data_IF_577992630215
#
_entry.id   IF_577992630215
#
_cell.length_a   1.000
_cell.length_b   1.000
_cell.length_c   1.000
_cell.angle_alpha   90.00
_cell.angle_beta   90.00
_cell.angle_gamma   90.00
#
_symmetry.space_group_name_H-M   'P 1'
#
loop_
_entity.id
_entity.type
_entity.pdbx_description
1 polymer ?
#
# COMPACT_ATOMS: atom_id res chain seq x y z
N UNK A 1 -18.33 0.12 -15.23
CA UNK A 1 -17.94 -1.09 -13.90
C UNK A 1 -17.27 -1.49 -14.60
N UNK A 2 -16.28 -1.36 -14.93
CA UNK A 2 -14.78 -1.86 -14.66
C UNK A 2 -13.98 -1.15 -13.74
N UNK A 3 -14.19 -1.74 -12.58
CA UNK A 3 -13.70 -1.71 -11.27
C UNK A 3 -12.41 -1.45 -10.87
N UNK A 4 -12.11 -0.02 -11.12
CA UNK A 4 -10.69 0.83 -10.37
C UNK A 4 -9.79 -0.10 -10.26
N UNK A 5 -8.45 -0.72 -10.79
CA UNK A 5 -7.29 -1.11 -10.23
C UNK A 5 -6.37 -0.02 -10.41
N UNK A 6 -6.84 1.10 -10.83
CA UNK A 6 -5.76 2.35 -11.12
C UNK A 6 -6.18 4.01 -9.92
N UNK A 7 -5.66 4.56 -9.72
CA UNK A 7 -5.50 6.18 -9.54
C UNK A 7 -6.82 6.52 -8.85
N UNK A 8 -6.72 6.44 -7.34
CA UNK A 8 -6.69 7.04 -6.55
C UNK A 8 -5.79 6.64 -5.44
N UNK A 9 -4.30 6.68 -5.80
CA UNK A 9 -3.16 7.97 -4.72
C UNK A 9 -4.25 9.16 -4.51
N UNK A 10 -4.42 8.78 -3.61
CA UNK A 10 -5.03 10.06 -2.60
C UNK A 10 -4.31 10.96 -2.33
N UNK A 11 -3.98 11.42 -3.05
CA UNK A 11 -2.59 12.54 -2.94
C UNK A 11 -4.17 14.03 -2.65
N UNK A 12 -4.67 13.38 -1.15
CA UNK A 12 -5.29 14.51 -0.42
C UNK A 12 -4.52 15.12 0.26
N UNK A 13 -3.51 15.92 -0.14
CA UNK A 13 -3.79 17.27 0.47
C UNK A 13 -3.77 17.63 1.18
N UNK A 14 -2.34 17.28 2.27
CA UNK A 14 -1.79 17.38 3.52
C UNK A 14 -1.80 19.32 3.01
N UNK A 15 -2.56 19.99 2.31
CA UNK A 15 -2.74 21.66 2.61
C UNK A 15 -3.24 22.06 4.00
N UNK A 16 -1.85 21.51 4.80
CA UNK A 16 -1.92 22.73 5.59
C UNK A 16 -0.52 23.00 6.07
N UNK A 17 0.19 23.69 5.31
CA UNK A 17 1.07 24.47 5.36
C UNK A 17 0.32 26.01 5.44
N UNK A 18 1.00 26.88 6.31
CA UNK A 18 0.34 27.29 6.93
C UNK A 18 0.01 27.36 8.18
N UNK A 19 0.14 27.44 9.32
CA UNK A 19 0.25 27.63 11.07
C UNK A 19 1.33 27.31 12.04
N UNK A 20 1.68 27.89 12.16
CA UNK A 20 2.93 28.38 13.03
C UNK A 20 4.00 27.64 13.54
N UNK A 21 4.99 27.58 13.31
CA UNK A 21 6.27 28.17 13.72
C UNK A 21 6.70 27.67 15.30
N UNK A 22 7.12 26.71 15.26
CA UNK A 22 7.91 26.86 17.45
C UNK A 22 7.78 24.65 17.65
N UNK A 23 7.47 24.11 16.96
CA UNK A 23 7.33 22.48 17.36
C UNK A 23 8.63 21.44 16.80
N UNK A 24 9.60 22.52 15.73
CA UNK A 24 10.44 21.10 14.69
C UNK A 24 11.14 20.29 15.20
N UNK A 25 11.50 19.76 16.67
CA UNK A 25 11.96 18.72 17.35
C UNK A 25 10.94 17.78 17.48
N UNK A 26 9.70 17.08 17.80
CA UNK A 26 9.35 16.04 17.96
C UNK A 26 7.75 15.69 17.20
N UNK A 27 8.02 16.13 15.97
CA UNK A 27 6.53 16.22 15.10
C UNK A 27 7.35 15.53 14.33
N UNK A 28 8.27 14.90 13.95
CA UNK A 28 8.74 14.04 12.56
C UNK A 28 8.44 12.71 13.27
N UNK A 29 7.14 11.97 13.49
CA UNK A 29 6.78 10.90 12.74
C UNK A 29 6.58 11.66 11.70
N UNK A 30 7.24 11.56 10.68
CA UNK A 30 7.64 12.28 9.58
C UNK A 30 6.29 11.56 8.86
N UNK A 31 5.92 12.10 7.42
CA UNK A 31 5.27 11.73 6.27
C UNK A 31 5.88 10.96 5.62
N UNK A 32 6.90 10.48 5.56
CA UNK A 32 7.36 8.92 5.24
C UNK A 32 7.06 7.97 5.88
N UNK A 33 6.57 8.21 7.51
CA UNK A 33 6.06 6.96 8.03
C UNK A 33 4.47 6.61 7.57
N UNK A 34 4.08 7.51 7.43
CA UNK A 34 2.30 7.82 6.66
C UNK A 34 2.10 7.35 5.57
N UNK A 35 3.10 7.55 4.75
CA UNK A 35 3.39 7.43 3.23
C UNK A 35 3.71 5.36 3.42
N UNK A 36 4.86 5.20 3.97
CA UNK A 36 4.72 3.52 4.05
C UNK A 36 4.20 2.86 4.93
N UNK A 37 3.23 3.65 5.53
CA UNK A 37 1.85 2.79 6.38
C UNK A 37 1.01 2.40 5.21
N UNK A 38 0.54 3.61 4.26
CA UNK A 38 -0.84 3.91 3.89
C UNK A 38 0.03 3.00 2.37
N UNK A 39 1.32 2.59 2.00
CA UNK A 39 1.74 2.24 0.82
C UNK A 39 1.17 0.48 1.17
N UNK A 40 1.80 0.18 2.79
CA UNK A 40 1.69 -1.16 3.38
C UNK A 40 0.23 -1.72 3.14
N UNK A 41 -0.89 -0.99 3.67
CA UNK A 41 -2.00 -0.99 3.56
C UNK A 41 -2.61 -1.11 1.99
N UNK A 42 -2.16 -0.32 1.44
CA UNK A 42 -2.95 -0.39 -0.36
C UNK A 42 -2.23 -2.30 -0.82
N UNK A 43 -0.78 -2.38 -0.54
CA UNK A 43 -0.63 -3.74 -1.27
C UNK A 43 -1.48 -4.72 -0.16
N UNK A 44 -1.86 -4.61 1.14
CA UNK A 44 -2.50 -6.22 1.93
C UNK A 44 -3.75 -5.69 1.53
N UNK A 45 -4.88 -4.85 1.01
CA UNK A 45 -5.70 -4.93 0.75
C UNK A 45 -5.93 -5.58 -0.95
N UNK A 46 -4.49 -5.15 -2.02
CA UNK A 46 -4.85 -6.02 -3.50
C UNK A 46 -4.36 -7.40 -2.84
N UNK A 47 -3.52 -7.72 -2.17
CA UNK A 47 -2.81 -9.47 -1.79
C UNK A 47 -4.63 -9.76 -1.09
N UNK A 48 -5.42 -9.30 -0.18
CA UNK A 48 -6.57 -10.50 -0.10
C UNK A 48 -7.63 -10.55 -0.96
N UNK A 49 -7.61 -9.25 -2.35
CA UNK A 49 -9.00 -9.51 -3.29
C UNK A 49 -8.14 -10.29 -3.92
N UNK A 50 -6.68 -10.73 -4.34
CA UNK A 50 -6.56 -11.79 -5.01
C UNK A 50 -6.35 -13.34 -4.57
N UNK A 51 -6.44 -13.19 -3.54
CA UNK A 51 -6.86 -14.30 -2.51
C UNK A 51 -8.08 -14.51 -2.58
N UNK A 52 -9.34 -14.05 -2.68
CA UNK A 52 -10.43 -14.14 -3.00
C UNK A 52 -10.87 -13.94 -4.06
N UNK A 53 -10.06 -13.77 -4.99
CA UNK A 53 -10.55 -14.08 -6.89
C UNK A 53 -9.43 -15.65 -6.84
N UNK A 54 -8.50 -16.12 -6.07
CA UNK A 54 -7.79 -17.34 -6.25
C UNK A 54 -9.08 -18.16 -5.76
N UNK A 55 -9.69 -18.27 -4.90
CA UNK A 55 -10.74 -18.86 -4.41
C UNK A 55 -11.88 -19.47 -5.20
N UNK A 56 -12.53 -18.37 -6.21
CA UNK A 56 -12.94 -18.22 -7.10
C UNK A 56 -12.44 -18.79 -8.47
N UNK A 57 -10.88 -18.84 -8.50
CA UNK A 57 -10.61 -18.89 -10.08
C UNK A 57 -10.76 -20.55 -10.43
N UNK A 58 -11.75 -20.84 -11.21
CA UNK A 58 -11.65 -21.91 -11.55
C UNK A 58 -10.33 -22.41 -12.59
N UNK A 59 -10.09 -21.34 -13.60
CA UNK A 59 -9.05 -20.97 -14.87
C UNK A 59 -7.67 -21.07 -14.49
N UNK A 60 -7.11 -22.35 -14.76
CA UNK A 60 -5.62 -22.79 -14.77
C UNK A 60 -4.83 -21.76 -14.94
N UNK A 61 -4.77 -20.62 -16.23
CA UNK A 61 -4.27 -19.75 -16.71
C UNK A 61 -4.15 -18.21 -15.67
N UNK A 62 -5.48 -18.33 -15.53
CA UNK A 62 -5.78 -16.85 -14.86
C UNK A 62 -5.05 -17.34 -13.49
N UNK A 63 -5.24 -18.21 -12.75
CA UNK A 63 -4.95 -18.76 -11.53
C UNK A 63 -3.47 -18.25 -11.53
N UNK A 64 -2.81 -19.09 -11.92
CA UNK A 64 -1.13 -18.75 -12.67
C UNK A 64 -0.87 -17.28 -12.63
N UNK A 65 -1.80 -15.97 -13.51
CA UNK A 65 -1.30 -15.12 -13.36
C UNK A 65 -1.60 -14.21 -11.70
N UNK A 66 -3.05 -14.50 -11.05
CA UNK A 66 -3.24 -14.21 -9.30
C UNK A 66 -1.85 -14.90 -8.62
N UNK A 67 -1.81 -15.98 -8.82
CA UNK A 67 -0.30 -16.50 -7.92
C UNK A 67 1.10 -15.75 -7.97
N UNK A 68 0.90 -15.00 -9.83
CA UNK A 68 2.39 -14.54 -10.05
C UNK A 68 2.64 -12.71 -9.51
N UNK A 69 1.20 -12.39 -9.22
CA UNK A 69 0.72 -11.17 -9.04
C UNK A 69 0.57 -11.32 -7.19
N UNK A 70 0.15 -12.15 -6.52
CA UNK A 70 0.09 -12.71 -5.43
C UNK A 70 2.04 -12.58 -4.73
N UNK A 71 3.02 -13.26 -5.75
CA UNK A 71 4.34 -13.33 -5.50
C UNK A 71 4.91 -11.68 -5.04
N UNK A 72 4.49 -11.00 -6.29
CA UNK A 72 4.91 -9.66 -6.93
C UNK A 72 4.47 -8.63 -5.19
N UNK A 73 3.62 -8.91 -5.34
CA UNK A 73 3.10 -7.79 -3.63
C UNK A 73 3.38 -8.48 -2.68
N UNK A 74 3.97 -9.83 -2.55
CA UNK A 74 4.65 -10.21 -1.28
C UNK A 74 5.60 -9.70 -1.03
N UNK A 75 6.80 -9.48 -2.74
CA UNK A 75 7.89 -8.92 -2.54
C UNK A 75 7.92 -7.78 -2.12
N UNK A 76 6.66 -6.94 -2.46
CA UNK A 76 7.18 -5.28 -1.90
C UNK A 76 6.86 -5.06 -0.67
N UNK A 77 5.67 -6.00 -0.17
CA UNK A 77 5.47 -6.02 1.68
C UNK A 77 6.87 -6.33 2.55
N UNK A 78 7.43 -7.30 1.73
CA UNK A 78 8.94 -7.51 2.38
C UNK A 78 10.10 -6.39 2.60
N UNK A 79 9.97 -5.94 0.84
CA UNK A 79 10.61 -4.27 1.20
C UNK A 79 10.08 -3.76 1.92
N UNK A 80 8.81 -3.12 1.86
CA UNK A 80 8.42 -2.82 2.86
C UNK A 80 8.36 -2.71 4.38
N UNK A 81 9.09 -3.48 4.67
CA UNK A 81 8.77 -4.23 6.29
C UNK A 81 10.20 -4.04 6.64
N UNK A 82 11.69 -4.01 5.45
CA UNK A 82 12.42 -3.87 5.70
C UNK A 82 12.68 -2.34 5.83
N UNK A 83 12.14 -1.88 5.47
CA UNK A 83 12.33 0.09 5.18
C UNK A 83 11.44 0.15 6.27
N UNK A 84 10.56 -0.14 7.03
CA UNK A 84 10.35 0.71 8.30
C UNK A 84 11.50 0.23 9.41
N UNK A 85 12.11 0.92 10.14
CA UNK A 85 12.95 0.75 10.64
C UNK A 85 11.90 0.74 12.39
N UNK A 86 11.88 -0.84 12.36
CA UNK A 86 11.51 -1.45 14.12
C UNK A 86 11.88 -0.09 15.25
N UNK A 87 11.61 0.80 15.61
CA UNK A 87 12.24 1.35 16.62
C UNK A 87 12.22 1.24 17.70
#
# INVERSE_FOLDING_TARGET
>A
MARGWESKLVEEQISQREGDSQKSAQQKLTSRQIELRSQRESILLARSRILISLESACHSRYRALLERSLSHLNTQLARLETEEPTS
#
